data_IF_168538442642
#
_entry.id   IF_168538442642
#
_cell.length_a   1.000
_cell.length_b   1.000
_cell.length_c   1.000
_cell.angle_alpha   90.00
_cell.angle_beta   90.00
_cell.angle_gamma   90.00
#
_symmetry.space_group_name_H-M   'P 1'
#
loop_
_entity.id
_entity.type
_entity.pdbx_description
1 polymer ?
#
# COMPACT_ATOMS: atom_id res chain seq x y z
N UNK A 1 15.98 9.93 -47.07
CA UNK A 1 14.74 10.29 -48.23
C UNK A 1 15.34 11.71 -48.64
N UNK A 2 15.25 13.06 -47.74
CA UNK A 2 15.76 14.28 -48.37
C UNK A 2 17.19 14.61 -48.87
N UNK A 3 17.80 13.68 -49.24
CA UNK A 3 19.10 13.16 -49.75
C UNK A 3 18.85 12.78 -51.27
N UNK A 4 18.15 11.67 -51.17
CA UNK A 4 17.57 10.91 -52.51
C UNK A 4 16.63 12.01 -53.53
N UNK A 5 15.35 13.12 -53.02
CA UNK A 5 14.92 13.72 -52.85
C UNK A 5 15.25 14.78 -53.79
N UNK A 6 16.62 15.50 -52.91
CA UNK A 6 17.69 16.32 -53.40
C UNK A 6 18.37 16.20 -54.55
N UNK A 7 19.08 14.98 -54.79
CA UNK A 7 19.33 13.82 -56.25
C UNK A 7 18.52 14.27 -57.34
N UNK A 8 17.04 13.91 -57.16
CA UNK A 8 15.93 13.74 -58.16
C UNK A 8 15.99 15.29 -58.59
N UNK A 9 15.98 16.17 -58.15
CA UNK A 9 15.92 17.69 -57.96
C UNK A 9 16.99 18.14 -58.95
N UNK A 10 17.29 17.39 -58.87
CA UNK A 10 19.13 18.17 -59.61
C UNK A 10 19.28 17.49 -60.69
N UNK A 11 18.30 16.31 -61.19
CA UNK A 11 18.07 15.54 -63.10
C UNK A 11 19.46 14.68 -62.95
N UNK A 12 19.67 14.11 -61.75
CA UNK A 12 20.95 12.60 -62.00
C UNK A 12 20.24 12.14 -61.76
N UNK A 13 20.68 10.59 -62.78
CA UNK A 13 20.59 9.77 -62.54
C UNK A 13 20.31 8.41 -61.72
N UNK A 14 19.59 8.29 -60.90
CA UNK A 14 19.69 7.37 -60.02
C UNK A 14 20.40 5.83 -60.38
N UNK A 15 21.56 5.53 -59.61
CA UNK A 15 21.60 3.99 -60.07
C UNK A 15 21.27 3.12 -58.87
N UNK A 16 20.94 1.95 -59.48
CA UNK A 16 20.03 0.80 -58.48
C UNK A 16 20.66 0.64 -57.11
N UNK A 17 22.08 1.04 -57.25
CA UNK A 17 22.84 1.04 -56.09
C UNK A 17 22.54 2.28 -54.88
N UNK A 18 22.33 3.39 -55.38
CA UNK A 18 21.94 4.53 -54.50
C UNK A 18 20.70 4.75 -54.45
N UNK A 19 19.69 4.04 -55.24
CA UNK A 19 18.56 3.11 -54.91
C UNK A 19 18.12 2.81 -53.27
N UNK A 20 19.35 1.66 -53.68
CA UNK A 20 18.95 0.53 -52.07
C UNK A 20 19.61 0.87 -51.06
N UNK A 21 21.11 1.91 -51.29
CA UNK A 21 21.29 2.65 -50.08
C UNK A 21 20.65 4.02 -49.46
N UNK A 22 19.82 4.37 -50.09
CA UNK A 22 18.54 5.06 -49.91
C UNK A 22 17.37 5.03 -48.99
N UNK A 23 16.77 3.64 -49.55
CA UNK A 23 15.81 3.11 -49.00
C UNK A 23 16.21 2.72 -47.70
N UNK A 24 17.54 1.55 -47.36
CA UNK A 24 18.34 1.14 -46.13
C UNK A 24 18.26 2.04 -45.47
N UNK A 25 18.72 3.23 -46.25
CA UNK A 25 19.08 4.32 -44.81
C UNK A 25 17.50 4.73 -44.50
N UNK A 26 16.57 4.90 -45.09
CA UNK A 26 14.98 5.93 -44.97
C UNK A 26 14.66 4.97 -44.04
N UNK A 27 14.83 3.34 -44.19
CA UNK A 27 14.33 2.41 -43.15
C UNK A 27 14.55 2.37 -41.92
N UNK A 28 16.23 2.51 -41.74
CA UNK A 28 16.73 2.72 -40.61
C UNK A 28 16.16 3.78 -39.97
N UNK A 29 16.57 5.18 -40.52
CA UNK A 29 15.97 6.33 -39.78
C UNK A 29 14.57 5.93 -39.29
N UNK A 30 13.36 5.78 -40.12
CA UNK A 30 12.23 5.50 -39.36
C UNK A 30 11.99 4.58 -38.74
N UNK A 31 12.57 3.45 -38.27
CA UNK A 31 12.64 2.76 -36.71
C UNK A 31 13.30 3.27 -36.01
N UNK A 32 14.18 4.17 -36.01
CA UNK A 32 15.08 4.91 -35.05
C UNK A 32 13.78 6.48 -34.56
N UNK A 33 13.16 7.26 -35.33
CA UNK A 33 12.18 7.54 -35.49
C UNK A 33 10.99 7.02 -34.31
N UNK A 34 10.83 5.97 -34.75
CA UNK A 34 9.30 5.33 -33.78
C UNK A 34 9.55 5.05 -32.28
N UNK A 35 11.26 4.61 -32.22
CA UNK A 35 11.69 4.67 -30.59
C UNK A 35 11.29 5.78 -30.34
N UNK A 36 12.08 7.19 -31.01
CA UNK A 36 11.83 8.42 -30.26
C UNK A 36 10.75 9.03 -30.21
N UNK A 37 9.52 8.38 -30.87
CA UNK A 37 8.25 9.07 -30.81
C UNK A 37 7.55 8.13 -29.66
N UNK A 38 7.55 6.86 -29.48
CA UNK A 38 7.48 5.99 -28.33
C UNK A 38 7.58 6.27 -26.70
N UNK A 39 9.30 6.52 -27.00
CA UNK A 39 10.26 7.49 -25.56
C UNK A 39 8.68 8.78 -25.57
N UNK A 40 8.77 9.70 -26.46
CA UNK A 40 8.11 10.71 -26.09
C UNK A 40 7.03 10.38 -25.65
N UNK A 41 5.92 9.46 -26.44
CA UNK A 41 4.64 8.95 -25.69
C UNK A 41 4.30 8.50 -24.12
N UNK A 42 5.78 7.82 -23.76
CA UNK A 42 6.09 7.40 -22.45
C UNK A 42 6.12 8.58 -21.51
N UNK A 43 7.29 9.19 -22.21
CA UNK A 43 7.36 10.40 -21.37
C UNK A 43 5.86 11.18 -20.47
N UNK A 44 5.05 11.78 -21.77
CA UNK A 44 3.97 12.37 -21.60
C UNK A 44 3.18 11.75 -21.11
N UNK A 45 3.20 10.50 -21.19
CA UNK A 45 1.87 9.77 -20.85
C UNK A 45 1.79 8.95 -19.33
N UNK A 46 3.41 9.57 -18.85
CA UNK A 46 3.55 9.52 -17.34
C UNK A 46 3.77 11.10 -16.48
N UNK A 47 3.89 11.74 -17.52
CA UNK A 47 3.76 13.57 -16.64
C UNK A 47 2.76 13.71 -15.80
N UNK A 48 1.51 13.74 -16.27
CA UNK A 48 0.60 14.03 -15.18
C UNK A 48 0.60 13.28 -13.78
N UNK A 49 1.31 11.82 -13.93
CA UNK A 49 1.26 10.69 -12.46
C UNK A 49 2.63 11.32 -11.65
N UNK A 50 3.77 12.07 -12.55
CA UNK A 50 4.78 12.45 -12.27
C UNK A 50 4.35 13.98 -11.42
N UNK A 51 3.91 15.03 -12.04
CA UNK A 51 3.21 16.17 -11.65
C UNK A 51 2.29 16.10 -10.42
N UNK A 52 1.32 14.63 -10.20
CA UNK A 52 0.39 14.62 -9.22
C UNK A 52 1.49 14.33 -8.40
N UNK A 53 2.90 13.72 -8.24
CA UNK A 53 3.64 13.38 -6.99
C UNK A 53 3.97 14.47 -6.67
N UNK A 54 4.90 15.20 -7.51
CA UNK A 54 5.49 16.35 -6.91
C UNK A 54 4.71 17.23 -6.05
N UNK A 55 3.27 17.15 -6.82
CA UNK A 55 2.37 18.22 -5.79
C UNK A 55 1.74 17.76 -4.32
N UNK A 56 1.91 16.02 -4.42
CA UNK A 56 1.82 15.37 -3.08
C UNK A 56 2.82 15.76 -2.22
N UNK A 57 3.97 15.35 -2.96
CA UNK A 57 5.47 15.33 -2.08
C UNK A 57 5.37 17.07 -1.29
N UNK A 58 4.89 18.38 -2.12
CA UNK A 58 4.44 20.01 -1.76
C UNK A 58 3.67 19.87 -0.44
N UNK A 59 2.89 18.87 -0.37
CA UNK A 59 1.77 18.55 1.08
C UNK A 59 2.08 17.86 1.68
N UNK A 60 3.04 17.04 1.55
CA UNK A 60 3.90 15.99 2.45
C UNK A 60 4.88 16.88 3.32
N UNK A 61 5.55 17.70 2.79
CA UNK A 61 6.33 19.28 3.23
C UNK A 61 5.71 19.47 4.65
N UNK A 62 6.29 18.87 5.72
CA UNK A 62 5.81 19.71 6.84
C UNK A 62 5.65 21.70 6.59
N UNK A 63 4.76 21.99 6.43
CA UNK A 63 4.88 23.96 6.25
C UNK A 63 5.58 23.53 8.46
N UNK A 64 6.40 24.11 8.46
CA UNK A 64 6.83 25.05 9.74
C UNK A 64 6.71 25.83 10.21
N UNK A 65 5.35 24.85 11.21
CA UNK A 65 4.87 26.62 11.81
C UNK A 65 3.70 25.55 12.26
N UNK A 66 3.67 25.44 13.75
CA UNK A 66 2.73 25.23 14.51
C UNK A 66 3.66 23.70 15.89
N UNK A 67 4.64 24.55 16.63
CA UNK A 67 4.99 23.86 17.73
C UNK A 67 4.28 23.99 18.78
N UNK A 68 2.79 23.77 18.54
CA UNK A 68 1.93 24.32 19.75
C UNK A 68 1.64 22.84 20.40
N UNK A 69 1.33 21.96 19.30
CA UNK A 69 0.72 20.34 19.40
C UNK A 69 2.08 19.62 20.40
N UNK A 70 2.03 19.57 21.43
CA UNK A 70 2.29 18.52 22.65
C UNK A 70 2.99 17.83 21.72
N UNK A 71 4.15 17.10 20.72
CA UNK A 71 4.73 16.10 20.24
C UNK A 71 4.94 15.61 21.64
N UNK A 72 4.45 14.03 21.52
CA UNK A 72 4.83 13.12 22.41
C UNK A 72 6.10 13.09 22.34
N UNK A 73 7.60 13.20 23.50
CA UNK A 73 8.63 13.25 23.21
C UNK A 73 9.01 11.39 23.13
N UNK A 74 9.91 11.85 22.09
CA UNK A 74 10.33 10.62 21.56
C UNK A 74 10.78 9.05 22.84
N UNK A 75 11.26 9.26 23.89
CA UNK A 75 11.16 8.50 25.10
C UNK A 75 9.85 8.16 25.57
N UNK A 76 8.53 8.98 24.85
CA UNK A 76 7.62 8.44 25.35
C UNK A 76 6.60 6.80 24.09
N UNK A 77 7.12 7.47 22.84
CA UNK A 77 6.80 6.85 21.78
C UNK A 77 7.72 5.37 22.15
N UNK A 78 8.94 5.22 21.99
CA UNK A 78 9.47 3.84 22.78
C UNK A 78 8.86 3.13 23.99
N UNK A 79 8.64 3.70 24.74
CA UNK A 79 7.47 2.90 26.09
C UNK A 79 6.17 2.88 24.95
N UNK A 80 5.62 3.60 24.44
CA UNK A 80 4.10 3.69 23.54
C UNK A 80 4.41 1.73 23.07
N UNK A 81 5.52 1.80 22.25
CA UNK A 81 5.87 0.90 21.03
C UNK A 81 5.78 -0.55 21.97
N UNK A 82 6.78 -0.37 23.17
CA UNK A 82 6.91 -1.48 23.94
C UNK A 82 5.44 -1.78 24.87
N UNK A 83 4.61 -0.88 25.48
CA UNK A 83 3.75 -0.97 26.04
C UNK A 83 2.61 -1.75 25.74
N UNK A 84 1.76 -2.58 26.55
CA UNK A 84 0.96 -3.58 25.89
C UNK A 84 -0.39 -3.03 26.20
N UNK A 85 -0.90 -2.07 25.54
CA UNK A 85 -2.25 -1.46 25.01
C UNK A 85 -3.38 -2.72 25.93
N UNK A 86 -4.48 -1.87 26.65
CA UNK A 86 -5.45 -2.51 26.79
C UNK A 86 -6.89 -1.91 25.87
N UNK A 87 -6.56 -0.69 25.12
CA UNK A 87 -7.54 -0.10 24.76
C UNK A 87 -7.40 0.76 23.60
N UNK A 88 -7.66 0.83 22.51
CA UNK A 88 -7.53 1.76 21.42
C UNK A 88 -8.86 2.95 21.43
N UNK A 89 -9.80 3.69 21.23
CA UNK A 89 -10.33 4.39 21.59
C UNK A 89 -10.25 5.33 19.39
N UNK A 90 -10.35 4.87 18.48
CA UNK A 90 -10.40 5.82 17.48
C UNK A 90 -11.40 6.76 17.05
N UNK A 91 -11.65 8.47 16.89
CA UNK A 91 -12.57 9.42 16.52
C UNK A 91 -12.43 10.20 15.35
N UNK A 92 -13.23 10.37 14.72
CA UNK A 92 -12.93 11.64 13.46
C UNK A 92 -14.14 12.43 13.75
N UNK A 93 -14.10 13.63 13.30
CA UNK A 93 -14.90 15.09 13.04
C UNK A 93 -15.31 14.64 11.72
N UNK A 94 -14.73 14.35 10.79
CA UNK A 94 -15.11 14.14 9.47
C UNK A 94 -16.09 13.47 9.26
N UNK A 95 -16.72 14.28 7.86
CA UNK A 95 -18.07 13.62 7.47
C UNK A 95 -17.64 11.81 6.72
N UNK A 96 -17.65 10.42 7.29
CA UNK A 96 -17.07 9.76 6.30
C UNK A 96 -18.35 9.02 5.56
N UNK A 97 -17.32 8.04 4.77
CA UNK A 97 -18.65 7.45 3.86
C UNK A 97 -18.77 6.52 4.45
N UNK A 98 -18.67 5.88 5.89
CA UNK A 98 -19.36 4.89 6.49
C UNK A 98 -20.19 5.52 7.50
N UNK A 99 -20.16 6.27 7.56
CA UNK A 99 -21.22 6.75 8.82
C UNK A 99 -20.23 6.59 10.13
N UNK A 100 -19.56 6.02 10.18
CA UNK A 100 -18.68 5.78 11.32
C UNK A 100 -17.58 6.58 11.75
N UNK A 101 -17.79 7.24 12.54
CA UNK A 101 -17.58 8.60 13.25
C UNK A 101 -16.29 7.83 14.42
N UNK A 102 -16.75 7.09 15.53
CA UNK A 102 -15.75 6.54 16.22
C UNK A 102 -15.69 4.88 16.08
N UNK A 103 -14.82 4.00 17.23
CA UNK A 103 -14.60 2.51 16.80
C UNK A 103 -13.69 2.35 18.00
N UNK A 104 -14.23 1.85 18.79
CA UNK A 104 -13.53 0.87 20.17
C UNK A 104 -12.82 -0.07 20.04
N UNK A 105 -11.41 -0.11 20.66
CA UNK A 105 -11.42 -1.53 20.33
C UNK A 105 -10.24 -2.16 21.99
N UNK A 106 -10.38 -3.79 21.70
CA UNK A 106 -9.44 -3.59 23.66
C UNK A 106 -8.55 -4.57 22.67
N UNK A 107 -7.49 -4.80 24.34
CA UNK A 107 -5.97 -5.18 23.26
C UNK A 107 -6.60 -6.58 23.35
N UNK A 108 -5.47 -7.34 22.75
CA UNK A 108 -5.73 -9.30 22.57
C UNK A 108 -6.72 -9.60 22.19
N UNK A 109 -7.34 -8.54 21.17
CA UNK A 109 -8.74 -9.12 20.38
C UNK A 109 -8.74 -8.67 18.83
N UNK A 110 -9.55 -9.48 17.98
CA UNK A 110 -9.74 -9.57 16.52
C UNK A 110 -10.63 -8.55 16.57
N UNK A 111 -10.92 -7.25 15.93
CA UNK A 111 -11.48 -6.59 15.76
C UNK A 111 -12.03 -6.79 13.85
N UNK A 112 -13.11 -7.73 12.94
CA UNK A 112 -13.37 -7.50 11.95
C UNK A 112 -14.41 -6.41 11.54
N UNK A 113 -14.05 -6.17 10.26
CA UNK A 113 -14.62 -4.56 9.46
C UNK A 113 -15.16 -5.88 8.08
N UNK A 114 -16.54 -5.33 8.05
CA UNK A 114 -17.77 -6.07 7.12
C UNK A 114 -18.64 -5.47 6.54
N UNK A 115 -18.83 -5.10 4.94
CA UNK A 115 -19.92 -5.23 4.50
C UNK A 115 -19.60 -5.07 2.86
N UNK A 116 -20.84 -5.01 2.52
CA UNK A 116 -20.25 -5.09 0.48
C UNK A 116 -18.90 -4.32 -0.07
N UNK A 117 -18.96 -4.36 -1.17
CA UNK A 117 -17.33 -4.09 -1.84
C UNK A 117 -17.42 -2.57 -2.23
N UNK A 118 -17.50 -1.19 -1.83
CA UNK A 118 -17.42 0.14 -2.50
C UNK A 118 -18.32 0.45 -0.84
N UNK A 119 -18.41 0.08 0.37
CA UNK A 119 -18.43 0.43 1.67
C UNK A 119 -17.57 1.05 2.20
N UNK A 120 -16.46 1.50 2.16
CA UNK A 120 -15.61 2.36 2.67
C UNK A 120 -14.56 1.63 3.54
N UNK A 121 -14.78 0.10 3.72
CA UNK A 121 -13.94 -1.12 5.07
C UNK A 121 -12.75 -0.26 4.88
N UNK A 122 -11.94 -0.21 3.43
CA UNK A 122 -10.36 -0.05 3.64
C UNK A 122 -9.76 1.33 3.73
N UNK A 123 -10.98 2.46 3.26
CA UNK A 123 -11.08 4.04 4.16
C UNK A 123 -10.98 3.85 5.83
N UNK A 124 -11.93 2.86 6.27
CA UNK A 124 -11.74 3.10 7.51
C UNK A 124 -10.72 2.22 8.53
N UNK A 125 -10.39 1.04 7.72
CA UNK A 125 -9.16 0.80 8.29
C UNK A 125 -7.89 1.72 7.90
N UNK A 126 -7.93 2.81 7.01
CA UNK A 126 -6.62 3.46 6.49
C UNK A 126 -6.53 4.67 7.59
N UNK A 127 -8.12 5.48 7.71
CA UNK A 127 -8.42 6.13 8.98
C UNK A 127 -7.87 6.02 10.80
N UNK A 128 -8.39 4.82 11.03
CA UNK A 128 -7.81 4.22 12.26
C UNK A 128 -6.36 3.84 12.41
N UNK A 129 -5.68 3.48 11.17
CA UNK A 129 -4.30 3.48 11.26
C UNK A 129 -3.53 4.89 10.68
N UNK A 130 -4.45 5.82 10.89
CA UNK A 130 -3.67 7.30 10.83
C UNK A 130 -2.81 7.08 9.47
N UNK A 131 -3.27 6.49 8.39
CA UNK A 131 -2.75 6.16 6.88
C UNK A 131 -3.03 7.25 5.99
N UNK A 132 -4.67 7.93 6.63
CA UNK A 132 -5.18 8.69 6.10
C UNK A 132 -4.58 10.27 6.77
N UNK A 133 -4.39 11.56 6.03
CA UNK A 133 -3.88 12.81 6.20
C UNK A 133 -5.27 13.68 6.67
N UNK A 134 -5.79 12.87 7.74
CA UNK A 134 -7.05 14.07 8.20
C UNK A 134 -7.05 14.35 9.85
N UNK A 135 -6.97 15.83 9.76
CA UNK A 135 -6.84 17.01 10.74
C UNK A 135 -7.92 16.63 11.91
N UNK A 136 -8.97 16.09 11.58
CA UNK A 136 -9.69 15.45 12.77
C UNK A 136 -9.72 14.47 13.53
N UNK A 137 -8.75 13.48 12.86
CA UNK A 137 -8.63 12.28 13.64
C UNK A 137 -7.95 12.32 15.41
N UNK A 138 -8.48 11.31 15.81
CA UNK A 138 -7.61 11.56 17.14
C UNK A 138 -7.76 9.55 17.59
N UNK A 139 -6.57 9.47 18.23
CA UNK A 139 -6.53 8.57 18.94
C UNK A 139 -6.33 8.74 20.72
N UNK A 140 -6.55 7.78 21.11
CA UNK A 140 -6.76 7.59 22.98
C UNK A 140 -6.77 6.03 23.02
N UNK A 141 -5.12 5.57 23.34
CA UNK A 141 -4.10 4.45 23.71
C UNK A 141 -4.38 4.50 25.23
N UNK A 142 -5.04 3.34 25.72
CA UNK A 142 -4.82 2.98 27.27
C UNK A 142 -4.23 1.63 27.22
N UNK A 143 -2.88 1.63 28.08
CA UNK A 143 -2.58 0.87 29.11
C UNK A 143 -1.40 0.75 30.16
N UNK A 144 -1.18 -0.16 30.97
CA UNK A 144 0.06 0.05 31.88
C UNK A 144 -0.39 1.03 32.82
N UNK A 145 -1.48 1.69 32.89
CA UNK A 145 -2.11 2.27 34.23
C UNK A 145 -2.33 4.06 33.40
N UNK A 146 -1.30 4.49 32.13
CA UNK A 146 -1.26 5.08 31.25
C UNK A 146 -2.57 5.68 29.72
N UNK A 147 -2.72 6.77 30.19
CA UNK A 147 -3.38 7.06 28.42
C UNK A 147 -3.32 7.97 27.51
N UNK A 148 -2.71 7.45 26.46
CA UNK A 148 -1.85 8.79 25.50
C UNK A 148 -3.13 9.39 24.68
N UNK A 149 -2.50 10.26 24.13
CA UNK A 149 -3.67 10.96 23.16
C UNK A 149 -3.00 11.58 22.34
N UNK A 150 -3.31 11.05 21.00
CA UNK A 150 -2.70 11.44 19.65
C UNK A 150 -3.88 12.07 18.66
N UNK A 151 -3.08 13.08 17.99
CA UNK A 151 -4.47 13.97 17.03
C UNK A 151 -3.84 15.12 15.60
N UNK A 152 -4.39 14.99 15.00
CA UNK A 152 -4.45 15.27 13.67
C UNK A 152 -3.14 14.88 12.84
N UNK A 153 -2.28 15.67 12.36
CA UNK A 153 -1.40 15.25 11.13
C UNK A 153 -0.30 14.43 12.28
N UNK A 154 0.18 15.10 13.41
CA UNK A 154 1.06 14.55 14.10
C UNK A 154 0.99 13.68 15.04
N UNK A 155 -0.58 13.09 15.33
CA UNK A 155 -1.20 11.78 15.96
C UNK A 155 -0.75 10.69 14.82
N UNK A 156 -1.25 10.93 13.25
CA UNK A 156 -1.28 9.74 12.70
C UNK A 156 0.37 9.48 12.27
N UNK A 157 1.64 10.72 12.36
CA UNK A 157 2.66 10.49 12.20
C UNK A 157 3.39 9.24 13.45
N UNK A 158 2.79 9.59 14.63
CA UNK A 158 2.97 8.51 15.72
C UNK A 158 2.36 7.47 15.75
N UNK A 159 0.74 7.11 14.84
CA UNK A 159 0.28 6.10 14.61
C UNK A 159 0.84 5.17 13.90
N UNK A 160 1.57 5.50 12.20
CA UNK A 160 2.59 4.91 11.82
C UNK A 160 3.93 4.25 12.81
N UNK A 161 4.48 4.77 13.44
CA UNK A 161 5.71 4.11 14.55
C UNK A 161 4.71 2.79 15.19
N UNK A 162 3.48 2.82 15.37
CA UNK A 162 2.70 1.55 16.52
C UNK A 162 2.24 0.56 15.53
N UNK A 163 1.64 0.97 14.10
CA UNK A 163 1.14 0.14 13.48
C UNK A 163 2.08 -0.57 12.37
N UNK A 164 1.75 -2.20 12.45
CA UNK A 164 1.87 -2.74 10.96
C UNK A 164 0.77 -3.04 10.24
N UNK A 165 0.75 -2.33 8.86
CA UNK A 165 -0.10 -2.49 7.67
C UNK A 165 -0.03 -3.52 7.06
N UNK A 166 -1.15 -4.53 6.13
CA UNK A 166 -0.81 -5.04 5.25
C UNK A 166 -1.91 -4.86 4.40
N UNK A 167 -1.89 -4.00 3.49
CA UNK A 167 -2.69 -3.81 2.39
C UNK A 167 -3.37 -5.00 1.35
N UNK A 168 -4.53 -4.87 0.90
CA UNK A 168 -4.74 -5.82 0.24
C UNK A 168 -4.49 -6.18 -0.87
N UNK A 169 -3.55 -5.36 -1.67
CA UNK A 169 -2.61 -5.31 -2.81
C UNK A 169 -1.28 -5.14 -2.49
N UNK A 170 -0.52 -5.62 -1.99
CA UNK A 170 0.86 -5.81 -1.90
C UNK A 170 1.47 -5.69 -3.22
N UNK A 171 2.88 -4.94 -3.01
CA UNK A 171 3.95 -4.83 -4.45
C UNK A 171 4.81 -5.38 -3.73
N UNK A 172 5.61 -6.41 -5.02
CA UNK A 172 7.07 -6.18 -4.65
C UNK A 172 7.87 -5.43 -5.69
N UNK A 173 9.10 -5.11 -5.19
CA UNK A 173 10.03 -4.35 -6.14
C UNK A 173 11.08 -5.32 -6.61
N UNK A 174 11.44 -4.64 -7.32
CA UNK A 174 12.93 -5.59 -8.20
C UNK A 174 14.30 -5.38 -7.24
N UNK A 175 13.96 -5.71 -6.05
CA UNK A 175 15.42 -6.08 -5.34
C UNK A 175 15.10 -7.59 -4.98
N UNK A 176 16.15 -7.83 -3.47
CA UNK A 176 16.08 -8.75 -3.40
C UNK A 176 14.72 -9.65 -2.45
N UNK A 177 14.65 -10.40 -2.35
CA UNK A 177 13.45 -10.99 -1.50
C UNK A 177 13.49 -10.80 -0.12
N UNK A 178 14.71 -10.72 0.80
CA UNK A 178 15.19 -10.02 1.80
C UNK A 178 15.08 -8.63 2.08
N UNK A 179 14.97 -7.70 1.00
CA UNK A 179 15.01 -6.33 0.58
C UNK A 179 13.33 -6.04 0.86
N UNK A 180 12.72 -6.82 -0.03
CA UNK A 180 10.72 -6.42 0.04
C UNK A 180 10.50 -7.15 0.75
N UNK A 181 10.84 -8.20 2.28
CA UNK A 181 10.56 -7.97 3.51
C UNK A 181 10.94 -7.40 4.37
N UNK A 182 11.94 -6.79 4.25
CA UNK A 182 12.20 -6.30 5.26
C UNK A 182 12.42 -4.49 5.27
N UNK A 183 12.35 -4.00 3.88
CA UNK A 183 12.20 -2.57 3.98
C UNK A 183 13.01 -1.47 4.79
N UNK A 184 14.08 -1.99 5.14
CA UNK A 184 14.77 -1.65 5.99
C UNK A 184 14.70 -1.43 7.81
N UNK A 185 14.19 -2.29 7.81
CA UNK A 185 14.37 -3.20 9.12
C UNK A 185 15.22 -4.06 9.28
N UNK A 186 15.25 -3.91 10.69
CA UNK A 186 16.70 -4.91 11.22
C UNK A 186 15.76 -6.72 11.65
N UNK A 187 15.86 -7.38 10.57
CA UNK A 187 15.54 -8.84 11.38
C UNK A 187 16.73 -10.00 11.37
N UNK A 188 16.34 -10.98 12.03
CA UNK A 188 17.51 -12.50 11.63
C UNK A 188 16.74 -12.96 10.60
N UNK A 189 17.95 -13.35 9.68
CA UNK A 189 17.13 -14.60 8.39
C UNK A 189 16.27 -15.82 9.09
N UNK A 190 17.02 -16.82 10.30
CA UNK A 190 16.14 -17.83 10.77
C UNK A 190 14.50 -16.93 10.77
N UNK A 191 14.32 -15.89 11.15
CA UNK A 191 12.87 -15.67 11.28
C UNK A 191 12.35 -15.49 10.47
N UNK A 192 12.54 -15.19 9.49
CA UNK A 192 12.26 -14.85 7.89
C UNK A 192 12.01 -16.15 7.57
N UNK A 193 12.48 -17.27 7.34
CA UNK A 193 12.67 -18.44 7.15
C UNK A 193 11.41 -19.14 7.67
N UNK A 194 11.23 -19.36 9.16
CA UNK A 194 10.58 -19.33 10.07
C UNK A 194 8.99 -19.02 9.24
N UNK A 195 8.98 -17.65 9.07
CA UNK A 195 8.29 -17.49 8.77
C UNK A 195 7.52 -17.55 6.95
N UNK A 196 8.34 -17.92 6.41
CA UNK A 196 7.83 -18.43 5.26
C UNK A 196 7.30 -19.64 5.24
N UNK A 197 8.34 -20.53 5.84
CA UNK A 197 7.43 -21.87 6.21
C UNK A 197 6.06 -21.61 6.51
N UNK A 198 5.57 -21.35 7.98
CA UNK A 198 4.36 -20.81 8.30
C UNK A 198 3.43 -20.30 7.58
N UNK A 199 3.89 -19.72 6.40
CA UNK A 199 2.94 -19.60 5.02
C UNK A 199 3.10 -20.32 4.36
N UNK A 200 3.38 -21.25 4.19
CA UNK A 200 3.86 -22.14 2.84
C UNK A 200 4.49 -21.76 1.34
N UNK A 201 4.90 -20.42 1.85
CA UNK A 201 6.19 -19.67 0.79
C UNK A 201 7.61 -20.55 1.54
N UNK A 202 8.09 -21.66 1.63
CA UNK A 202 9.28 -22.49 1.99
C UNK A 202 10.17 -22.78 0.84
N UNK A 203 9.53 -22.70 -0.69
CA UNK A 203 10.06 -23.15 -1.89
C UNK A 203 10.64 -22.16 -2.26
N UNK A 204 10.22 -20.74 -1.99
CA UNK A 204 11.08 -19.38 -2.07
C UNK A 204 12.53 -19.61 -1.74
N UNK A 205 12.76 -19.94 -0.30
CA UNK A 205 14.28 -20.19 -0.39
C UNK A 205 14.99 -21.00 -1.17
N UNK A 206 14.62 -22.12 -2.19
CA UNK A 206 14.98 -22.86 -2.89
C UNK A 206 15.51 -22.44 -3.99
N UNK A 207 14.85 -21.04 -4.02
CA UNK A 207 15.47 -20.31 -5.62
C UNK A 207 16.81 -19.85 -5.61
N UNK A 208 17.55 -19.89 -6.80
CA UNK A 208 18.95 -19.40 -6.98
C UNK A 208 19.35 -18.43 -6.14
N UNK A 209 20.09 -18.55 -5.15
CA UNK A 209 20.83 -17.47 -4.00
C UNK A 209 19.72 -16.74 -2.86
N UNK A 210 18.84 -17.92 -2.86
CA UNK A 210 17.66 -17.68 -1.61
C UNK A 210 16.92 -16.34 -1.56
N UNK A 211 16.77 -15.86 -0.27
CA UNK A 211 16.53 -14.24 0.18
C UNK A 211 17.32 -13.10 -0.72
N UNK A 212 18.88 -13.58 -0.90
CA UNK A 212 19.31 -12.24 -1.22
C UNK A 212 19.23 -12.08 -2.60
N UNK A 213 19.04 -13.03 -3.67
CA UNK A 213 18.87 -13.08 -4.96
C UNK A 213 18.09 -12.28 -5.40
N UNK A 214 18.05 -11.18 -6.31
CA UNK A 214 17.06 -10.11 -6.67
C UNK A 214 16.32 -10.91 -7.80
N UNK A 215 14.95 -10.72 -7.25
CA UNK A 215 13.82 -10.57 -8.10
C UNK A 215 13.49 -10.24 -9.52
N UNK A 216 13.35 -10.88 -10.74
CA UNK A 216 13.36 -10.85 -11.55
C UNK A 216 11.86 -10.50 -12.14
N UNK A 217 11.03 -9.69 -11.28
CA UNK A 217 9.67 -9.72 -11.60
C UNK A 217 9.15 -10.10 -12.62
N UNK A 218 9.60 -9.45 -14.07
CA UNK A 218 9.10 -9.98 -15.72
C UNK A 218 9.53 -11.23 -16.10
N UNK A 219 10.27 -11.80 -15.49
CA UNK A 219 10.73 -13.19 -16.23
C UNK A 219 10.29 -14.73 -15.12
N UNK A 220 10.10 -14.42 -13.77
CA UNK A 220 9.72 -15.18 -12.73
C UNK A 220 8.40 -14.99 -12.06
N UNK A 221 7.64 -14.34 -12.44
CA UNK A 221 6.52 -13.79 -12.15
C UNK A 221 5.79 -14.68 -10.29
N UNK A 222 5.46 -13.81 -9.42
CA UNK A 222 5.03 -14.25 -8.30
C UNK A 222 3.28 -14.93 -8.62
N UNK A 223 3.09 -15.53 -8.14
CA UNK A 223 1.21 -15.53 -8.04
C UNK A 223 1.11 -14.31 -7.15
N UNK A 224 -0.27 -14.15 -7.48
CA UNK A 224 -1.15 -12.99 -6.51
C UNK A 224 -1.76 -13.58 -5.08
N UNK A 225 -1.01 -14.81 -5.08
CA UNK A 225 -1.30 -15.44 -3.43
C UNK A 225 0.05 -15.62 -2.79
N UNK A 226 1.35 -15.51 -3.39
CA UNK A 226 2.44 -15.43 -3.18
C UNK A 226 2.71 -14.06 -2.63
N UNK A 227 2.26 -12.92 -3.37
CA UNK A 227 2.49 -11.69 -3.48
C UNK A 227 1.93 -11.46 -2.45
N UNK A 228 0.68 -11.66 -2.25
CA UNK A 228 -0.57 -11.27 -0.54
C UNK A 228 0.26 -11.49 0.25
N UNK A 229 0.87 -12.71 0.29
CA UNK A 229 1.12 -13.39 1.75
C UNK A 229 2.49 -12.98 2.18
N UNK A 230 3.02 -12.33 0.87
CA UNK A 230 4.62 -11.79 1.42
C UNK A 230 4.16 -10.08 1.78
N UNK A 231 3.30 -9.55 1.09
CA UNK A 231 2.27 -8.50 1.89
C UNK A 231 2.24 -8.66 3.45
N UNK A 232 1.54 -9.78 3.82
CA UNK A 232 1.11 -10.03 4.96
C UNK A 232 2.43 -9.72 6.28
N UNK A 233 3.42 -10.81 5.83
CA UNK A 233 4.52 -11.38 6.02
C UNK A 233 5.55 -10.00 6.01
N UNK A 234 5.72 -8.68 5.69
CA UNK A 234 6.20 -8.14 5.64
C UNK A 234 5.73 -7.26 6.61
N UNK A 235 4.20 -6.84 6.52
CA UNK A 235 3.45 -6.28 8.29
C UNK A 235 3.96 -7.22 9.38
N UNK A 236 4.01 -8.61 9.49
CA UNK A 236 4.39 -9.60 10.76
C UNK A 236 5.76 -9.34 11.32
N UNK A 237 6.72 -9.14 10.12
CA UNK A 237 8.42 -8.68 10.59
C UNK A 237 8.49 -7.39 11.63
N UNK A 238 7.41 -6.61 11.38
CA UNK A 238 7.32 -5.56 11.91
C UNK A 238 7.21 -5.46 13.46
N UNK A 239 6.83 -6.34 13.96
CA UNK A 239 6.38 -6.61 15.42
C UNK A 239 5.50 -5.45 16.12
N UNK A 240 5.02 -5.12 15.64
CA UNK A 240 3.90 -3.59 15.90
C UNK A 240 3.00 -4.10 17.09
N UNK A 241 2.74 -3.20 18.24
CA UNK A 241 1.62 -3.52 18.95
C UNK A 241 0.30 -3.43 18.49
N UNK A 242 -0.18 -2.85 17.13
CA UNK A 242 -1.39 -2.95 16.60
C UNK A 242 -0.95 -3.57 15.17
N UNK A 243 -1.65 -3.91 14.50
CA UNK A 243 -2.13 -4.53 13.43
C UNK A 243 -3.25 -4.26 12.74
N UNK A 244 -3.05 -3.65 11.25
CA UNK A 244 -4.24 -3.51 10.38
C UNK A 244 -4.18 -4.10 9.09
N UNK A 245 -4.99 -4.99 8.54
CA UNK A 245 -5.19 -5.84 7.80
C UNK A 245 -5.91 -5.97 6.96
N UNK A 246 -5.82 -5.74 5.31
CA UNK A 246 -7.01 -5.18 4.64
C UNK A 246 -7.23 -6.84 3.64
N UNK A 247 -8.20 -7.23 3.91
CA UNK A 247 -8.72 -8.70 3.20
C UNK A 247 -7.46 -9.63 3.40
N UNK A 248 -7.27 -10.18 4.22
CA UNK A 248 -5.97 -10.49 4.48
C UNK A 248 -5.95 -12.16 4.01
N UNK A 249 -7.31 -12.76 3.62
CA UNK A 249 -7.47 -14.27 2.65
C UNK A 249 -7.81 -13.85 1.61
N UNK A 250 -7.95 -12.95 1.17
CA UNK A 250 -8.09 -12.61 -0.28
C UNK A 250 -7.45 -13.64 -1.37
N UNK A 251 -7.72 -13.81 -2.32
CA UNK A 251 -7.17 -14.12 -3.69
C UNK A 251 -6.40 -15.78 -2.58
N UNK A 252 -6.44 -16.14 -1.86
CA UNK A 252 -5.77 -17.20 -1.39
C UNK A 252 -6.37 -18.79 -1.62
N UNK A 253 -5.76 -19.44 -1.92
CA UNK A 253 -6.44 -20.69 -1.81
C UNK A 253 -7.14 -21.50 0.03
N UNK A 254 -7.47 -22.53 -0.48
CA UNK A 254 -8.15 -22.87 1.28
C UNK A 254 -6.94 -22.98 1.96
N UNK A 255 -5.97 -23.66 1.80
CA UNK A 255 -4.56 -23.96 2.37
C UNK A 255 -4.42 -22.79 3.22
N UNK A 256 -3.29 -22.16 2.09
CA UNK A 256 -3.24 -20.81 2.11
C UNK A 256 -3.72 -19.99 3.35
N UNK A 257 -5.21 -19.60 3.09
CA UNK A 257 -6.07 -19.13 3.76
C UNK A 257 -6.04 -19.50 5.15
N UNK A 258 -6.23 -20.92 5.73
CA UNK A 258 -5.97 -21.76 6.76
C UNK A 258 -4.75 -21.35 7.33
N UNK A 259 -3.40 -21.29 7.15
CA UNK A 259 -2.28 -20.57 7.55
C UNK A 259 -2.35 -19.15 7.99
N UNK A 260 -3.01 -18.27 7.01
CA UNK A 260 -3.00 -17.10 7.27
C UNK A 260 -4.58 -17.02 8.56
N UNK A 261 -5.00 -17.54 8.72
CA UNK A 261 -5.87 -17.58 9.18
C UNK A 261 -5.31 -17.99 11.05
N UNK A 262 -4.67 -18.77 10.56
CA UNK A 262 -3.69 -19.93 12.35
C UNK A 262 -3.32 -18.23 12.57
N UNK A 263 -2.35 -18.05 11.65
CA UNK A 263 -1.50 -16.91 12.49
C UNK A 263 -2.39 -15.37 12.71
N UNK A 264 -3.25 -15.13 12.09
CA UNK A 264 -4.12 -14.26 12.31
C UNK A 264 -4.58 -15.25 14.46
N UNK A 265 -5.04 -15.66 14.47
CA UNK A 265 -6.00 -16.08 15.42
C UNK A 265 -4.62 -16.20 16.58
N UNK A 266 -3.24 -16.57 16.31
CA UNK A 266 -2.10 -16.71 17.65
C UNK A 266 -1.73 -14.93 17.87
N UNK A 267 -1.96 -14.49 16.47
CA UNK A 267 -0.98 -12.84 17.32
C UNK A 267 -2.70 -12.19 17.55
N UNK A 268 -3.27 -12.21 17.43
CA UNK A 268 -5.00 -11.77 17.85
C UNK A 268 -4.88 -11.78 19.43
N UNK A 269 -4.03 -12.92 20.06
CA UNK A 269 -4.13 -13.19 21.56
C UNK A 269 -3.05 -12.55 22.31
N UNK A 270 -1.97 -11.37 21.45
CA UNK A 270 -0.88 -10.89 21.81
C UNK A 270 -1.36 -9.10 21.64
N UNK A 271 -1.59 -9.14 20.46
CA UNK A 271 -1.95 -7.68 19.98
C UNK A 271 -3.09 -7.05 19.62
N UNK A 272 -3.10 -5.77 19.59
CA UNK A 272 -5.17 -5.36 18.79
C UNK A 272 -4.46 -4.98 17.43
N UNK A 273 -5.69 -6.42 17.23
CA UNK A 273 -5.51 -6.55 15.64
C UNK A 273 -7.18 -6.12 14.57
N UNK A 274 -6.85 -5.09 13.71
CA UNK A 274 -8.01 -4.44 13.21
C UNK A 274 -8.15 -5.09 11.64
N UNK A 275 -9.14 -6.10 10.77
CA UNK A 275 -8.75 -6.85 9.72
C UNK A 275 -10.40 -6.40 8.91
N UNK A 276 -10.31 -5.93 7.58
CA UNK A 276 -11.56 -5.84 6.72
C UNK A 276 -11.46 -7.42 6.19
N UNK A 277 -12.66 -8.17 6.02
CA UNK A 277 -12.83 -9.34 5.54
C UNK A 277 -14.29 -9.62 5.27
N UNK A 278 -14.22 -10.66 4.17
CA UNK A 278 -15.69 -11.65 3.49
C UNK A 278 -15.11 -12.66 4.29
N UNK A 279 -14.22 -13.44 4.40
CA UNK A 279 -14.14 -14.76 5.24
C UNK A 279 -14.70 -14.76 6.60
N UNK A 280 -15.92 -15.52 6.19
CA UNK A 280 -16.45 -16.33 7.22
C UNK A 280 -16.04 -16.80 8.46
N UNK A 281 -15.27 -18.00 8.12
CA UNK A 281 -13.99 -18.22 9.40
C UNK A 281 -13.26 -17.02 10.26
N UNK A 282 -12.61 -16.16 9.51
CA UNK A 282 -12.23 -15.10 9.93
C UNK A 282 -13.38 -13.88 11.16
N UNK A 283 -14.50 -13.81 10.28
CA UNK A 283 -15.75 -13.26 10.98
C UNK A 283 -16.51 -14.02 12.57
N UNK A 284 -16.26 -15.31 12.50
CA UNK A 284 -16.47 -16.31 13.42
C UNK A 284 -15.69 -16.45 14.35
N UNK A 285 -14.41 -15.62 14.11
CA UNK A 285 -13.08 -15.57 15.32
C UNK A 285 -13.12 -14.17 15.68
N UNK A 286 -13.91 -13.60 15.02
CA UNK A 286 -13.42 -11.75 15.60
C UNK A 286 -14.15 -11.50 17.21
N UNK A 287 -13.61 -10.83 18.02
CA UNK A 287 -14.54 -10.83 19.46
C UNK A 287 -15.59 -9.72 18.81
N UNK A 288 -15.00 -8.60 18.42
CA UNK A 288 -16.07 -8.04 17.90
C UNK A 288 -15.99 -8.01 15.75
N UNK A 289 -17.27 -7.74 15.40
CA UNK A 289 -17.39 -7.36 14.16
C UNK A 289 -18.53 -6.39 13.87
N UNK A 290 -17.77 -5.49 13.37
CA UNK A 290 -18.49 -4.39 12.57
C UNK A 290 -19.13 -4.31 10.73
N UNK A 291 -19.92 -3.93 11.13
CA UNK A 291 -20.52 -4.19 9.48
C UNK A 291 -20.99 -2.27 9.19
N UNK A 292 -20.04 -2.72 7.94
CA UNK A 292 -20.05 -0.63 7.43
C UNK A 292 -21.25 -1.11 5.91
N UNK A 293 -22.31 -0.39 6.03
CA UNK A 293 -22.80 0.13 5.02
C UNK A 293 -22.53 1.43 4.48
N UNK A 294 -22.74 1.06 3.27
CA UNK A 294 -22.79 2.50 1.82
C UNK A 294 -23.17 3.42 2.76
N UNK A 295 -22.81 5.10 2.78
CA UNK A 295 -23.85 6.09 2.90
C UNK A 295 -24.49 6.28 2.05
N UNK A 296 -25.77 6.42 1.72
CA UNK A 296 -26.37 7.00 0.73
C UNK A 296 -25.49 8.27 -0.59
N UNK A 297 -25.08 8.36 -1.33
CA UNK A 297 -24.94 9.36 -1.99
C UNK A 297 -25.74 10.66 -2.20
N UNK A 298 -25.41 11.65 -1.60
CA UNK A 298 -25.86 12.96 -1.12
C UNK A 298 -26.70 12.94 -2.29
N UNK A 299 -28.11 13.46 -2.81
CA UNK A 299 -28.65 13.82 -4.52
C UNK A 299 -27.89 14.95 -4.59
N UNK A 300 -27.13 15.08 -5.86
CA UNK A 300 -26.05 16.03 -6.49
C UNK A 300 -26.94 17.50 -6.25
N UNK A 301 -26.39 18.57 -5.67
CA UNK A 301 -26.88 20.07 -5.31
C UNK A 301 -27.74 20.04 -7.02
N UNK A 302 -28.96 20.24 -6.92
CA UNK A 302 -29.66 20.88 -7.94
C UNK A 302 -28.55 22.31 -8.17
N UNK A 303 -28.30 22.32 -9.41
CA UNK A 303 -28.05 23.93 -10.15
C UNK A 303 -29.50 24.66 -10.30
N UNK A 304 -28.44 26.07 -9.67
CA UNK A 304 -29.65 27.15 -9.29
C UNK A 304 -30.25 27.20 -10.32
N UNK A 305 -31.70 27.27 -10.59
CA UNK A 305 -32.81 27.89 -11.63
C UNK A 305 -32.11 28.91 -12.61
N UNK A 306 -31.62 28.79 -13.62
CA UNK A 306 -31.24 30.22 -14.08
C UNK A 306 -32.62 30.81 -14.61
N UNK A 307 -33.35 31.75 -13.87
CA UNK A 307 -33.89 32.97 -13.92
C UNK A 307 -33.98 33.21 -15.32
N UNK A 308 -34.70 33.50 -16.11
CA UNK A 308 -34.65 34.16 -18.10
C UNK A 308 -35.10 35.92 -17.28
#
# INVERSE_FOLDING_TARGET
AVAGLWMLLQGETLTAETLTTTLVLAYRSSASLSTVVQARRLCLGNLPGYEALCQRRGQLIPRQGDASDRTIADASLTTLSTARWNELHWSSGADTSTGLTSLDMYANGLVAITGPSGSGKTTLIDRVCGLLNEEDSHWQLNGAGNTWRLSGLAGARQMHQLIAYAPQNAVLFEASLRDNLLLGADQHQEAIETWLQRLGLAHLLERPGGLDAPLALAQDPFSGGEIHRLGLLRAWLRDKPFEGLDEPTAFLDAKAAEHVRSVIRERAQQRLMLISSHDPELLAQADQVITVTPTPASPPATAPAQTS
#
